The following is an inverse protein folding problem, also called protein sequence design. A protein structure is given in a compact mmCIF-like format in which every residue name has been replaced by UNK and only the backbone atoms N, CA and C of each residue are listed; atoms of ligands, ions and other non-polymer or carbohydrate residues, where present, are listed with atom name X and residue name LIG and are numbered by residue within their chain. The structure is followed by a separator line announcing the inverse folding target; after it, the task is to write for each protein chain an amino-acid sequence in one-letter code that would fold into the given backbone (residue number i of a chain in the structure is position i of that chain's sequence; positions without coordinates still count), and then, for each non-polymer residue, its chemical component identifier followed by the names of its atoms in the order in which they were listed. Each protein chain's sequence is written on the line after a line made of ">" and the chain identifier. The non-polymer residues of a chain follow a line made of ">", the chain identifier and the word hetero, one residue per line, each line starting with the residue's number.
data_IF_610010282519
#
_entry.id   IF_610010282519
#
_cell.length_a   1.000
_cell.length_b   1.000
_cell.length_c   1.000
_cell.angle_alpha   90.00
_cell.angle_beta   90.00
_cell.angle_gamma   90.00
#
_symmetry.space_group_name_H-M   'P 1'
#
loop_
_entity.id
_entity.type
_entity.pdbx_description
1 polymer ?
#
# COMPACT_ATOMS: atom_id res chain seq x y z
N UNK A 1 -8.18 18.85 -6.46
CA UNK A 1 -7.59 18.16 -5.31
C UNK A 1 -6.82 16.93 -6.21
N UNK A 2 -5.29 16.75 -5.36
CA UNK A 2 -4.98 15.87 -6.04
C UNK A 2 -4.97 14.37 -5.51
N UNK A 3 -4.55 13.24 -6.09
CA UNK A 3 -4.87 11.89 -5.64
C UNK A 3 -3.82 11.77 -4.55
N UNK A 4 -2.95 12.47 -4.19
CA UNK A 4 -2.11 12.38 -3.00
C UNK A 4 -2.20 12.62 -1.76
N UNK A 5 -3.90 13.20 -2.02
CA UNK A 5 -4.31 13.50 -0.32
C UNK A 5 -5.47 12.73 -0.09
N UNK A 6 -6.14 12.18 -0.86
CA UNK A 6 -6.70 11.27 -0.72
C UNK A 6 -6.90 9.96 -0.10
N UNK A 7 -5.37 9.41 -0.63
CA UNK A 7 -5.39 8.04 -0.20
C UNK A 7 -4.22 7.35 0.92
N UNK A 8 -3.50 8.46 1.79
CA UNK A 8 -2.95 8.13 2.98
C UNK A 8 -2.83 9.45 3.91
N UNK A 9 -4.26 10.50 4.29
CA UNK A 9 -4.23 10.90 5.46
C UNK A 9 -5.37 10.42 6.04
N UNK A 10 -5.98 9.32 6.14
CA UNK A 10 -6.73 8.58 6.09
C UNK A 10 -6.14 7.85 7.20
N UNK A 11 -6.73 7.44 8.54
CA UNK A 11 -5.95 6.40 9.19
C UNK A 11 -6.02 4.68 8.97
N UNK A 12 -7.06 4.38 8.60
CA UNK A 12 -7.38 3.12 7.64
C UNK A 12 -6.36 2.98 6.48
N UNK A 13 -5.89 3.80 5.56
CA UNK A 13 -5.03 3.68 4.45
C UNK A 13 -3.46 4.07 5.66
N UNK A 14 -3.13 4.66 6.59
CA UNK A 14 -1.73 4.49 7.60
C UNK A 14 -2.00 3.12 8.46
N UNK A 15 -2.84 2.63 8.49
CA UNK A 15 -2.75 1.30 9.54
C UNK A 15 -2.19 0.37 8.50
N UNK A 16 -3.50 -0.15 7.47
CA UNK A 16 -2.89 -1.02 6.27
C UNK A 16 -1.05 -0.61 5.46
N UNK A 17 -0.64 0.52 5.71
CA UNK A 17 0.82 0.88 5.16
C UNK A 17 1.76 0.36 6.53
N UNK A 18 1.54 0.56 7.50
CA UNK A 18 2.22 -0.03 8.55
C UNK A 18 2.38 -1.23 8.66
N UNK A 19 1.24 -2.36 8.42
CA UNK A 19 1.15 -3.71 8.06
C UNK A 19 2.01 -4.14 7.14
N UNK A 20 2.06 -3.57 6.37
CA UNK A 20 2.52 -3.65 4.86
C UNK A 20 4.33 -3.67 5.22
N UNK A 21 4.04 -2.48 5.61
CA UNK A 21 5.85 -2.26 6.37
C UNK A 21 6.49 -3.79 7.29
N UNK A 22 5.58 -3.90 8.03
CA UNK A 22 5.90 -4.92 8.97
C UNK A 22 6.80 -6.43 8.34
N UNK A 23 5.43 -6.33 7.48
CA UNK A 23 5.56 -7.65 6.51
C UNK A 23 6.67 -7.51 5.57
N UNK A 24 7.36 -6.97 5.02
CA UNK A 24 8.08 -6.57 4.46
C UNK A 24 9.46 -6.28 4.84
N UNK A 25 9.68 -6.34 6.71
CA UNK A 25 10.83 -5.95 7.07
C UNK A 25 11.33 -4.21 6.64
N UNK A 26 10.43 -3.59 6.03
CA UNK A 26 10.46 -2.25 5.75
C UNK A 26 11.08 -0.94 6.84
N UNK A 27 12.06 -1.01 7.24
CA UNK A 27 11.58 0.38 8.22
C UNK A 27 12.00 1.63 7.64
N UNK A 28 10.58 2.17 7.40
CA UNK A 28 10.42 3.83 6.64
C UNK A 28 9.66 4.02 7.32
N UNK A 29 9.89 5.18 8.14
CA UNK A 29 9.47 6.41 8.91
C UNK A 29 8.18 7.03 7.88
N UNK A 30 8.41 7.21 6.68
CA UNK A 30 7.35 8.09 5.78
C UNK A 30 6.08 7.52 5.74
N UNK A 31 5.25 8.18 5.84
CA UNK A 31 3.47 7.72 5.58
C UNK A 31 3.08 8.18 4.76
N UNK A 32 3.65 9.65 3.55
CA UNK A 32 3.26 10.00 2.75
C UNK A 32 3.31 9.39 1.34
N UNK A 33 2.50 8.90 1.19
CA UNK A 33 3.32 8.11 -0.57
C UNK A 33 4.78 8.93 -1.44
N UNK A 34 4.08 9.80 -1.89
CA UNK A 34 5.46 10.90 -2.35
C UNK A 34 6.92 10.37 -1.57
N UNK A 35 6.69 10.56 -0.24
CA UNK A 35 8.12 10.36 0.92
C UNK A 35 8.47 8.93 0.64
N UNK A 36 7.59 8.21 0.38
CA UNK A 36 7.59 6.58 0.78
C UNK A 36 8.55 6.53 -0.65
N UNK A 37 7.68 6.63 -1.86
CA UNK A 37 8.29 6.50 -2.96
C UNK A 37 9.96 7.22 -3.25
N UNK A 38 9.94 8.12 -3.32
CA UNK A 38 11.24 8.50 -2.99
C UNK A 38 12.11 7.70 -1.90
N UNK A 39 12.04 7.41 -0.82
CA UNK A 39 12.63 6.56 -0.18
C UNK A 39 13.04 5.33 -0.61
N UNK A 40 11.63 4.73 -0.87
CA UNK A 40 12.28 3.23 -1.96
C UNK A 40 13.52 3.50 -3.46
N UNK A 41 13.05 4.73 -4.04
CA UNK A 41 14.73 4.93 -4.99
C UNK A 41 15.68 5.51 -4.51
N UNK A 42 15.95 6.02 -3.38
CA UNK A 42 17.28 6.57 -2.16
C UNK A 42 17.65 5.40 -1.50
N UNK A 43 16.91 4.41 -1.13
CA UNK A 43 17.34 3.67 -0.25
C UNK A 43 18.51 2.14 -0.96
N UNK A 44 19.33 2.03 -0.14
CA UNK A 44 21.08 1.42 -0.52
C UNK A 44 20.28 -0.28 -0.29
N UNK A 45 19.17 -0.71 -0.94
CA UNK A 45 18.46 -1.92 -1.40
C UNK A 45 18.67 -2.48 -2.63
N UNK A 46 18.57 -3.94 -3.40
CA UNK A 46 18.57 -4.48 -4.41
C UNK A 46 17.53 -3.82 -5.09
N UNK A 47 17.52 -4.32 -6.90
CA UNK A 47 16.89 -3.77 -7.53
C UNK A 47 15.11 -4.31 -7.55
N UNK A 48 15.64 -6.28 -7.11
CA UNK A 48 14.32 -6.70 -6.48
C UNK A 48 13.58 -6.13 -5.16
N UNK A 49 14.56 -5.83 -4.28
CA UNK A 49 13.44 -5.31 -3.03
C UNK A 49 13.04 -3.96 -3.51
N UNK A 50 13.68 -3.38 -4.21
CA UNK A 50 12.62 -2.32 -4.50
C UNK A 50 12.03 -2.15 -5.54
N UNK A 51 11.82 -3.18 -5.99
CA UNK A 51 10.84 -3.78 -6.63
C UNK A 51 9.46 -4.13 -6.61
N UNK A 52 10.11 -4.96 -4.97
CA UNK A 52 9.05 -5.60 -4.22
C UNK A 52 7.90 -3.81 -3.28
N UNK A 53 8.77 -3.57 -2.71
CA UNK A 53 8.58 -2.39 -2.39
C UNK A 53 7.38 -1.22 -3.21
N UNK A 54 7.64 -1.12 -4.57
CA UNK A 54 6.64 -0.45 -5.42
C UNK A 54 5.56 -1.21 -5.59
N UNK A 55 5.96 -2.33 -6.08
CA UNK A 55 4.67 -3.56 -6.46
C UNK A 55 3.67 -3.59 -5.15
N UNK A 56 4.12 -3.78 -3.88
CA UNK A 56 3.25 -3.48 -2.90
C UNK A 56 2.27 -2.37 -2.39
N UNK A 57 3.14 -0.82 -2.76
CA UNK A 57 3.08 -0.25 -2.60
C UNK A 57 1.66 0.36 -3.92
N UNK A 58 1.74 -0.11 -4.75
CA UNK A 58 0.98 0.24 -5.94
C UNK A 58 -0.27 -0.77 -5.72
N UNK A 59 0.18 -1.95 -5.08
CA UNK A 59 -1.32 -2.80 -4.75
C UNK A 59 -1.91 -2.30 -3.71
N UNK A 60 -1.58 -1.91 -2.56
CA UNK A 60 -2.03 -1.15 -1.51
C UNK A 60 -3.13 0.06 -1.91
N UNK A 61 -2.76 0.88 -2.59
CA UNK A 61 -3.20 1.91 -3.43
C UNK A 61 -4.50 1.56 -4.38
N UNK A 62 -4.45 0.51 -4.55
CA UNK A 62 -5.32 0.09 -5.77
C UNK A 62 -6.36 -0.51 -4.71
N UNK A 63 -5.84 -1.19 -3.51
CA UNK A 63 -7.22 -1.90 -2.89
C UNK A 63 -7.69 -0.67 -2.30
N UNK A 64 -7.30 0.55 -1.86
CA UNK A 64 -8.00 1.47 -0.67
C UNK A 64 -8.70 2.01 -1.90
N UNK A 65 -8.00 2.42 -3.04
CA UNK A 65 -9.04 2.89 -4.23
C UNK A 65 -10.73 2.28 -4.09
N UNK A 66 -10.94 1.20 -4.44
CA UNK A 66 -11.49 -0.11 -4.58
C UNK A 66 -12.48 -0.09 -3.71
N UNK A 67 -12.05 -0.09 -2.12
CA UNK A 67 -12.59 -0.22 -0.78
C UNK A 67 -13.43 1.34 -0.82
N UNK A 68 -12.92 2.23 -1.07
CA UNK A 68 -13.45 3.56 -0.68
C UNK A 68 -14.47 3.57 -2.00
N UNK A 69 -14.62 3.45 -3.48
CA UNK A 69 -15.27 3.20 -4.58
C UNK A 69 -16.41 1.95 -3.99
N UNK A 70 -16.47 1.31 -3.42
CA UNK A 70 -17.27 0.28 -3.04
C UNK A 70 -18.45 0.72 -2.07
N UNK A 71 -17.40 1.47 -0.94
CA UNK A 71 -17.99 2.17 -0.36
C UNK A 71 -19.21 3.53 -0.78
N UNK A 72 -18.95 4.30 -1.42
CA UNK A 72 -19.24 5.38 -2.03
C UNK A 72 -20.22 4.63 -2.66
N UNK A 73 -20.13 3.97 -4.09
CA UNK A 73 -21.12 3.11 -4.94
C UNK A 73 -21.76 1.92 -4.39
N UNK A 74 -21.55 1.14 -3.04
CA UNK A 74 -22.67 0.10 -2.68
C UNK A 74 -22.73 -0.23 -1.24
N UNK A 75 -22.59 1.12 -0.45
CA UNK A 75 -22.61 1.02 0.52
C UNK A 75 -21.87 0.18 1.30
N UNK A 76 -21.14 -0.43 0.55
CA UNK A 76 -20.22 -1.96 1.58
C UNK A 76 -19.05 -1.21 2.88
N UNK A 77 -19.13 -1.65 3.83
CA UNK A 77 -17.56 -1.63 4.44
C UNK A 77 -17.25 -2.53 4.89
N UNK A 78 -15.84 -1.60 3.88
CA UNK A 78 -14.60 -3.65 4.09
C UNK A 78 -14.29 -3.15 5.38
N UNK A 79 -13.63 -4.77 6.10
CA UNK A 79 -13.21 -4.79 6.83
C UNK A 79 -11.76 -4.82 6.58
N UNK A 80 -10.86 -3.95 7.53
CA UNK A 80 -9.41 -3.27 7.44
C UNK A 80 -9.06 -4.68 6.98
N UNK A 81 -8.83 -6.05 8.06
CA UNK A 81 -8.26 -7.13 7.78
C UNK A 81 -8.21 -8.42 6.45
N UNK A 82 -9.67 -7.76 5.43
CA UNK A 82 -9.92 -8.88 4.23
C UNK A 82 -8.55 -7.82 3.45
N UNK A 83 -8.88 -6.56 3.41
CA UNK A 83 -7.89 -5.65 2.05
C UNK A 83 -6.50 -6.04 2.85
N UNK A 84 -5.98 -6.10 3.53
CA UNK A 84 -4.40 -6.65 3.80
C UNK A 84 -4.05 -7.58 3.20
N UNK A 85 -5.44 -9.00 3.70
CA UNK A 85 -4.73 -10.18 3.14
C UNK A 85 -4.59 -10.16 1.57
N UNK A 86 -5.79 -9.46 0.76
CA UNK A 86 -5.86 -9.40 -0.37
C UNK A 86 -4.48 -9.14 -1.12
N UNK A 87 -4.20 -7.89 -0.54
CA UNK A 87 -3.23 -7.28 -0.97
C UNK A 87 -1.53 -8.17 -0.72
N UNK A 88 -1.61 -9.00 0.44
CA UNK A 88 -0.41 -10.12 0.45
C UNK A 88 -0.43 -10.61 -0.48
N UNK A 89 -2.00 -11.29 -0.94
CA UNK A 89 -2.02 -12.49 -1.85
C UNK A 89 -1.77 -11.71 -3.41
N UNK A 90 -2.12 -10.87 -4.07
CA UNK A 90 -1.50 -10.33 -5.45
C UNK A 90 0.07 -9.84 -5.40
N UNK A 91 0.70 -9.41 -3.93
CA UNK A 91 1.87 -9.02 -4.00
C UNK A 91 2.56 -10.43 -4.21
N UNK A 92 2.51 -11.39 -3.52
CA UNK A 92 2.79 -12.98 -3.84
C UNK A 92 2.71 -13.52 -5.42
N UNK A 93 1.47 -13.63 -6.11
CA UNK A 93 1.40 -14.01 -7.30
C UNK A 93 2.25 -13.08 -8.04
N UNK A 94 2.36 -11.83 -8.36
CA UNK A 94 2.99 -10.76 -8.82
C UNK A 94 4.48 -11.10 -9.00
N UNK A 95 5.20 -11.54 -7.75
CA UNK A 95 6.63 -11.56 -8.04
C UNK A 95 7.01 -12.65 -8.17
N UNK A 96 6.54 -14.19 -8.28
CA UNK A 96 6.82 -15.35 -8.09
C UNK A 96 6.72 -15.63 -9.70
N UNK A 97 7.21 -15.11 -10.47
CA UNK A 97 7.50 -14.78 -12.10
C UNK A 97 9.22 -15.11 -12.21
#
# INVERSE_FOLDING_TARGET
>A
ESMLHLFFECRFAQSCLQELKTWLGWRSVNTLLPSILRGINRARQSKFKKNCYIACVAAAVCKIWNARNKKFWCNEDNEQSILVQETKWLVKNRITC
#
